data_IF_369465121474
#
_entry.id   IF_369465121474
#
_cell.length_a   1.000
_cell.length_b   1.000
_cell.length_c   1.000
_cell.angle_alpha   90.00
_cell.angle_beta   90.00
_cell.angle_gamma   90.00
#
_symmetry.space_group_name_H-M   'P 1'
#
loop_
_entity.id
_entity.type
_entity.pdbx_description
1 polymer ?
#
# COMPACT_ATOMS: atom_id res chain seq x y z
N UNK A 1 8.75 -6.61 6.03
CA UNK A 1 8.62 -6.71 7.23
C UNK A 1 7.03 -6.16 7.25
N UNK A 2 6.59 -5.90 6.11
CA UNK A 2 5.20 -5.25 6.05
C UNK A 2 4.95 -6.87 5.86
N UNK A 3 4.89 -7.49 5.17
CA UNK A 3 4.43 -8.56 4.39
C UNK A 3 3.97 -9.56 5.74
N UNK A 4 4.76 -9.69 6.90
CA UNK A 4 4.60 -10.02 8.21
C UNK A 4 3.46 -9.63 8.64
N UNK A 5 2.99 -8.58 8.97
CA UNK A 5 2.36 -7.98 9.56
C UNK A 5 0.92 -8.23 8.70
N UNK A 6 0.79 -7.89 7.13
CA UNK A 6 -0.17 -8.75 6.27
C UNK A 6 -0.58 -9.51 6.83
N UNK A 7 0.25 -10.94 6.82
CA UNK A 7 0.44 -12.09 7.15
C UNK A 7 -0.91 -12.46 8.39
N UNK A 8 -0.21 -12.01 9.76
CA UNK A 8 -0.57 -11.90 10.90
C UNK A 8 -1.68 -11.08 11.09
N UNK A 9 -2.14 -9.86 10.40
CA UNK A 9 -3.40 -9.58 10.49
C UNK A 9 -4.33 -10.11 9.05
N UNK A 10 -4.15 -10.65 8.20
CA UNK A 10 -5.09 -11.77 7.55
C UNK A 10 -4.93 -13.10 8.43
N UNK A 11 -4.68 -13.55 9.26
CA UNK A 11 -4.52 -14.84 9.82
C UNK A 11 -5.70 -15.77 10.06
N UNK A 12 -6.39 -15.22 11.05
CA UNK A 12 -8.01 -15.46 10.76
C UNK A 12 -8.49 -15.75 9.28
N UNK A 13 -8.19 -14.72 8.48
CA UNK A 13 -9.15 -14.51 6.92
C UNK A 13 -7.68 -15.99 5.74
N UNK A 14 -6.94 -15.76 6.48
CA UNK A 14 -5.84 -16.61 5.99
C UNK A 14 -5.93 -17.68 5.98
N UNK A 15 -6.51 -18.63 7.10
CA UNK A 15 -7.51 -19.91 7.28
C UNK A 15 -8.42 -19.91 6.14
N UNK A 16 -8.92 -19.40 5.59
CA UNK A 16 -9.67 -19.31 4.92
C UNK A 16 -8.81 -19.51 3.15
N UNK A 17 -7.58 -18.84 3.33
CA UNK A 17 -6.77 -18.74 1.76
C UNK A 17 -5.59 -18.86 2.65
N UNK A 18 -4.73 -20.45 2.88
CA UNK A 18 -3.54 -20.69 3.36
C UNK A 18 -2.65 -20.61 2.63
N UNK A 19 -2.59 -20.61 1.15
CA UNK A 19 -1.58 -20.34 0.00
C UNK A 19 -1.39 -18.92 0.14
N UNK A 20 -2.22 -18.35 0.45
CA UNK A 20 -2.11 -16.47 0.11
C UNK A 20 -1.18 -16.39 1.11
N UNK A 21 -1.56 -16.99 2.45
CA UNK A 21 -1.06 -16.68 3.60
C UNK A 21 0.93 -17.12 3.52
N UNK A 22 0.60 -18.74 3.36
CA UNK A 22 2.26 -18.75 2.82
C UNK A 22 2.68 -18.27 1.63
N UNK A 23 2.37 -17.75 0.47
CA UNK A 23 2.75 -16.47 -0.38
C UNK A 23 3.52 -15.53 0.34
N UNK A 24 2.27 -14.98 1.23
CA UNK A 24 3.18 -13.58 2.25
C UNK A 24 4.15 -14.04 2.28
N UNK A 25 4.11 -14.84 3.08
CA UNK A 25 5.10 -15.34 4.46
C UNK A 25 6.66 -15.93 3.74
N UNK A 26 6.44 -16.47 2.98
CA UNK A 26 7.48 -16.89 2.01
C UNK A 26 8.15 -16.10 1.22
N UNK A 27 7.96 -15.32 0.45
CA UNK A 27 8.29 -14.13 -0.74
C UNK A 27 7.59 -13.36 -0.06
N UNK A 28 7.55 -12.68 1.38
CA UNK A 28 7.78 -11.50 2.21
C UNK A 28 9.33 -11.41 2.85
N UNK A 29 9.67 -10.38 1.87
CA UNK A 29 10.85 -9.09 2.33
C UNK A 29 12.01 -10.09 2.42
N UNK A 30 13.01 -10.90 1.42
CA UNK A 30 14.27 -11.23 1.96
C UNK A 30 15.19 -9.91 2.43
N UNK A 31 15.11 -9.53 3.14
CA UNK A 31 16.33 -8.86 3.18
C UNK A 31 17.60 -8.91 3.42
N UNK A 32 17.70 -8.35 2.23
CA UNK A 32 19.27 -9.08 1.67
C UNK A 32 19.65 -8.40 0.55
N UNK A 33 21.14 -7.89 0.41
CA UNK A 33 21.90 -7.29 -0.23
C UNK A 33 21.19 -6.53 -1.32
N UNK A 34 19.93 -6.99 -2.08
CA UNK A 34 19.54 -7.35 -3.41
C UNK A 34 17.92 -7.11 -2.58
N UNK A 35 17.18 -6.55 -2.65
CA UNK A 35 15.85 -6.25 -2.29
C UNK A 35 15.52 -5.47 -3.86
N UNK A 36 15.11 -6.06 -4.65
CA UNK A 36 14.28 -6.04 -6.00
C UNK A 36 12.66 -5.91 -5.82
N UNK A 37 11.90 -4.73 -6.14
CA UNK A 37 10.68 -4.58 -6.23
C UNK A 37 10.23 -5.52 -6.91
N UNK A 38 10.10 -6.88 -7.25
CA UNK A 38 9.84 -8.05 -7.03
C UNK A 38 9.41 -8.93 -5.80
N UNK A 39 10.09 -8.56 -4.79
CA UNK A 39 10.03 -8.92 -3.23
C UNK A 39 8.62 -8.14 -3.09
N UNK A 40 7.95 -7.00 -3.70
CA UNK A 40 6.71 -6.45 -3.09
C UNK A 40 5.55 -6.82 -4.05
N UNK A 41 5.50 -7.89 -5.01
CA UNK A 41 4.94 -8.13 -5.61
C UNK A 41 3.57 -8.89 -4.96
N UNK A 42 4.04 -9.72 -4.47
CA UNK A 42 2.92 -10.86 -3.22
C UNK A 42 2.20 -9.63 -2.44
N UNK A 43 2.57 -8.38 -1.86
CA UNK A 43 1.44 -7.56 -1.21
C UNK A 43 0.91 -6.64 -1.81
N UNK A 44 1.54 -6.15 -3.07
CA UNK A 44 0.37 -5.74 -4.24
C UNK A 44 -0.13 -6.18 -4.62
N UNK A 45 -0.13 -7.77 -5.31
CA UNK A 45 -1.23 -8.74 -5.61
C UNK A 45 -2.60 -8.96 -4.33
N UNK A 46 -1.76 -8.96 -2.87
CA UNK A 46 -3.14 -9.17 -1.76
C UNK A 46 -4.18 -8.13 -2.23
N UNK A 47 -3.18 -6.50 -2.24
CA UNK A 47 -4.43 -5.43 -2.23
C UNK A 47 -5.54 -5.44 -3.47
N UNK A 48 -4.79 -5.74 -4.55
CA UNK A 48 -5.79 -5.94 -5.83
C UNK A 48 -6.21 -4.55 -6.13
N UNK A 49 -7.33 -4.58 -7.05
CA UNK A 49 -8.28 -3.29 -7.91
C UNK A 49 -9.37 -3.46 -7.95
N UNK A 50 -10.17 -2.71 -7.48
CA UNK A 50 -11.65 -3.23 -7.34
C UNK A 50 -12.31 -3.00 -8.75
N UNK A 51 -13.41 -3.85 -8.81
CA UNK A 51 -14.53 -4.14 -10.16
C UNK A 51 -14.57 -5.41 -10.48
N UNK A 52 -14.84 -5.51 -11.88
CA UNK A 52 -15.18 -6.63 -12.29
C UNK A 52 -14.45 -8.03 -12.34
N UNK A 53 -15.35 -8.64 -11.43
CA UNK A 53 -14.11 -9.98 -11.48
C UNK A 53 -13.60 -10.91 -12.55
N UNK A 54 -14.88 -10.93 -13.49
CA UNK A 54 -14.26 -11.47 -15.22
C UNK A 54 -13.18 -10.87 -15.44
N UNK A 55 -13.00 -9.39 -15.12
CA UNK A 55 -11.61 -8.70 -15.66
C UNK A 55 -10.34 -8.93 -14.48
N UNK A 56 -10.40 -9.89 -13.46
CA UNK A 56 -9.42 -10.15 -12.39
C UNK A 56 -9.34 -8.64 -11.53
N UNK A 57 -10.91 -7.95 -11.45
CA UNK A 57 -11.12 -6.88 -10.13
C UNK A 57 -11.66 -7.82 -8.82
N UNK A 58 -11.73 -6.96 -8.10
CA UNK A 58 -12.91 -7.60 -6.52
C UNK A 58 -13.70 -6.50 -6.47
N UNK A 59 -14.85 -7.17 -6.20
CA UNK A 59 -15.91 -7.05 -5.73
C UNK A 59 -15.54 -5.57 -4.71
N UNK A 60 -16.05 -4.19 -4.31
CA UNK A 60 -15.86 -3.09 -4.10
C UNK A 60 -15.73 -3.62 -2.14
N UNK A 61 -16.75 -4.25 -1.93
CA UNK A 61 -16.49 -4.44 -0.35
C UNK A 61 -15.46 -5.64 0.00
N UNK A 62 -14.57 -6.46 -0.47
CA UNK A 62 -13.55 -7.33 -0.68
C UNK A 62 -11.94 -6.32 -0.72
N UNK A 63 -12.21 -5.51 -1.90
CA UNK A 63 -11.34 -4.53 -1.81
C UNK A 63 -11.15 -3.62 -0.71
N UNK A 64 -12.16 -2.95 0.20
CA UNK A 64 -12.46 -2.26 1.18
C UNK A 64 -12.43 -3.14 2.36
N UNK A 65 -12.40 -4.34 2.53
CA UNK A 65 -11.94 -5.40 3.32
C UNK A 65 -10.26 -5.12 3.29
N UNK A 66 -9.86 -5.33 2.26
CA UNK A 66 -8.20 -5.84 1.64
C UNK A 66 -7.29 -4.02 2.44
N UNK A 67 -7.89 -3.00 2.03
CA UNK A 67 -7.61 -1.48 2.10
C UNK A 67 -7.55 -1.93 3.70
N UNK A 68 -8.43 -1.97 4.27
CA UNK A 68 -8.17 -1.50 5.79
C UNK A 68 -7.18 -2.80 6.02
N UNK A 69 -7.25 -3.66 5.69
CA UNK A 69 -5.71 -4.63 6.63
C UNK A 69 -4.69 -3.96 5.87
N UNK A 70 -4.51 -4.05 5.00
CA UNK A 70 -3.02 -3.00 4.22
C UNK A 70 -2.59 -1.98 4.83
N UNK A 71 -3.83 -1.09 5.26
CA UNK A 71 -3.66 0.37 6.07
C UNK A 71 -3.00 -0.09 7.18
N UNK A 72 -3.73 -1.10 8.27
CA UNK A 72 -3.74 -1.56 9.47
C UNK A 72 -1.79 -2.21 9.41
N UNK A 73 -1.39 -3.29 8.36
CA UNK A 73 -0.72 -3.76 8.38
C UNK A 73 0.72 -2.62 8.52
N UNK A 74 0.65 -1.66 7.25
CA UNK A 74 1.27 -0.29 7.19
C UNK A 74 1.52 0.28 8.30
N UNK A 75 0.65 0.72 8.83
CA UNK A 75 0.47 1.42 9.96
C UNK A 75 2.17 0.80 11.51
N UNK A 76 1.22 -0.30 11.59
CA UNK A 76 2.31 -1.34 12.19
C UNK A 76 3.37 -1.53 12.14
N UNK A 77 3.97 -1.56 10.52
CA UNK A 77 5.27 -2.31 9.93
C UNK A 77 6.00 -0.52 10.43
N UNK A 78 5.29 0.88 10.32
CA UNK A 78 5.96 1.72 10.18
C UNK A 78 6.40 2.07 11.68
N UNK A 79 5.30 1.79 13.10
CA UNK A 79 5.27 1.83 14.38
C UNK A 79 6.79 1.03 15.04
N UNK A 80 7.21 0.15 14.05
CA UNK A 80 7.99 -1.08 14.82
C UNK A 80 8.96 -0.75 13.88
N UNK A 81 9.07 0.54 13.43
CA UNK A 81 10.55 0.71 12.70
C UNK A 81 11.85 0.58 13.58
N UNK A 82 11.90 1.21 14.89
CA UNK A 82 12.85 1.00 15.72
C UNK A 82 13.51 -0.80 15.68
N UNK A 83 12.41 -1.39 16.03
CA UNK A 83 13.21 -2.65 16.21
C UNK A 83 12.98 -3.39 15.27
N UNK A 84 13.15 -2.98 13.51
CA UNK A 84 13.41 -3.62 12.70
C UNK A 84 14.64 -3.06 12.10
N UNK A 85 15.32 -1.95 12.47
CA UNK A 85 16.60 -1.19 12.60
C UNK A 85 17.61 -2.07 13.40
N UNK A 86 17.06 -2.48 14.85
CA UNK A 86 17.62 -3.21 15.70
C UNK A 86 17.98 -4.39 15.10
N UNK A 87 17.15 -5.75 14.67
CA UNK A 87 17.17 -6.66 13.75
C UNK A 87 18.30 -6.13 12.46
N UNK A 88 18.17 -5.67 12.03
CA UNK A 88 18.82 -5.39 10.80
C UNK A 88 20.58 -5.57 11.36
N UNK A 89 20.62 -4.55 12.07
CA UNK A 89 21.82 -4.41 12.89
C UNK A 89 22.51 -5.76 13.14
N UNK A 90 22.00 -6.80 14.01
CA UNK A 90 22.14 -7.70 14.76
C UNK A 90 22.20 -8.61 13.90
N UNK A 91 21.13 -8.81 12.71
CA UNK A 91 20.95 -10.31 12.02
C UNK A 91 22.18 -9.84 10.27
N UNK A 92 22.55 -8.75 10.70
CA UNK A 92 23.32 -8.35 9.15
C UNK A 92 24.85 -7.69 8.94
N UNK A 93 24.63 -7.14 10.33
CA UNK A 93 25.48 -6.32 10.54
C UNK A 93 25.59 -4.85 9.88
N UNK A 94 24.46 -4.50 9.20
CA UNK A 94 24.42 -3.52 8.32
C UNK A 94 24.77 -2.01 8.95
N UNK A 95 25.27 -1.28 9.08
CA UNK A 95 25.49 0.46 9.59
C UNK A 95 24.65 0.94 9.25
N UNK A 96 23.57 1.18 8.38
CA UNK A 96 22.77 2.22 7.24
C UNK A 96 21.74 1.28 7.41
N UNK A 97 20.21 1.68 7.67
CA UNK A 97 19.16 0.88 7.30
C UNK A 97 18.09 2.55 6.44
N UNK A 98 17.50 2.27 5.36
CA UNK A 98 16.47 2.83 4.76
C UNK A 98 15.17 2.40 4.70
N UNK A 99 14.55 3.34 5.30
CA UNK A 99 13.06 3.09 5.75
C UNK A 99 12.42 3.87 4.56
N UNK A 100 12.03 3.35 3.57
CA UNK A 100 11.13 3.81 2.64
C UNK A 100 9.75 3.63 3.11
N UNK A 101 8.85 4.40 2.72
CA UNK A 101 7.76 4.60 3.24
C UNK A 101 6.48 4.50 2.58
N UNK A 102 6.80 4.68 1.29
CA UNK A 102 5.99 5.01 0.34
C UNK A 102 5.28 6.49 0.11
N UNK A 103 4.77 6.63 -0.81
CA UNK A 103 3.70 7.83 -0.74
C UNK A 103 2.11 7.48 0.19
N UNK A 104 2.13 5.97 0.58
CA UNK A 104 0.74 6.02 1.51
C UNK A 104 0.54 6.37 2.75
N UNK A 105 1.92 6.88 2.88
CA UNK A 105 2.06 7.56 4.00
C UNK A 105 1.45 8.58 4.24
N UNK A 106 1.27 9.64 3.32
CA UNK A 106 0.58 10.75 3.39
C UNK A 106 -1.16 10.54 3.62
N UNK A 107 -1.59 9.13 3.65
CA UNK A 107 -2.70 9.01 4.05
C UNK A 107 -3.00 8.79 4.74
N UNK A 108 -2.11 8.34 6.55
CA UNK A 108 -2.08 8.12 7.09
C UNK A 108 -1.69 8.78 8.57
N UNK A 109 -1.15 9.37 8.15
CA UNK A 109 -0.15 10.26 8.90
C UNK A 109 -1.24 11.65 8.96
N UNK A 110 -1.16 12.80 10.21
CA UNK A 110 -1.40 14.00 10.26
C UNK A 110 0.13 14.50 10.86
N UNK A 111 0.36 15.67 9.79
CA UNK A 111 1.52 16.16 10.06
C UNK A 111 1.45 17.72 10.36
N UNK A 112 0.01 18.11 10.65
CA UNK A 112 -0.07 18.85 11.71
C UNK A 112 -0.43 18.98 13.06
N UNK A 113 -0.58 17.28 13.47
CA UNK A 113 -0.44 16.79 14.73
C UNK A 113 1.25 16.69 15.07
N UNK A 114 1.60 16.85 16.16
CA UNK A 114 2.95 17.33 16.50
C UNK A 114 3.04 15.89 17.75
N UNK A 115 1.90 14.75 17.86
CA UNK A 115 2.06 13.95 18.57
C UNK A 115 1.49 12.24 17.68
N UNK A 116 1.49 12.67 16.24
CA UNK A 116 1.31 11.91 15.21
C UNK A 116 2.10 10.57 15.68
N UNK A 117 1.48 9.14 15.95
CA UNK A 117 2.42 8.46 16.54
C UNK A 117 3.31 7.49 15.74
N UNK A 118 2.87 7.75 14.35
CA UNK A 118 3.51 7.08 13.32
C UNK A 118 4.82 7.96 12.70
N UNK A 119 4.69 9.68 12.69
CA UNK A 119 5.75 10.29 12.41
C UNK A 119 6.39 10.31 13.72
N UNK A 120 6.07 10.14 15.19
CA UNK A 120 6.81 10.65 16.27
C UNK A 120 7.53 9.03 16.63
N UNK A 121 7.01 7.86 15.82
CA UNK A 121 7.91 6.33 15.84
C UNK A 121 9.13 6.54 14.95
N UNK A 122 9.12 7.31 13.44
CA UNK A 122 9.55 7.13 12.58
C UNK A 122 10.91 8.47 12.77
N UNK A 123 10.58 9.62 13.22
CA UNK A 123 11.34 10.77 13.93
C UNK A 123 12.29 9.78 15.17
N UNK A 124 12.14 9.46 15.97
CA UNK A 124 12.59 8.37 17.25
C UNK A 124 13.87 7.72 16.52
N UNK A 125 13.65 7.33 15.45
CA UNK A 125 14.74 6.21 15.34
C UNK A 125 15.53 6.49 13.76
N UNK A 126 15.07 7.52 13.04
CA UNK A 126 15.51 8.04 11.67
C UNK A 126 15.71 9.27 11.41
N UNK A 127 16.31 9.51 10.27
CA UNK A 127 16.59 10.91 9.93
C UNK A 127 15.53 10.98 8.67
N UNK A 128 14.55 11.86 8.98
CA UNK A 128 13.45 12.23 7.78
C UNK A 128 13.45 12.44 6.59
N UNK A 129 13.78 12.14 5.65
CA UNK A 129 13.72 12.97 4.49
C UNK A 129 12.64 13.13 3.78
N UNK A 130 12.22 14.00 3.31
CA UNK A 130 10.75 14.66 2.74
C UNK A 130 11.13 14.94 1.22
N UNK A 131 10.99 14.23 -0.04
CA UNK A 131 11.19 14.51 -1.16
C UNK A 131 10.11 14.97 -1.88
N UNK A 132 10.32 16.17 -2.21
CA UNK A 132 9.24 17.01 -2.89
C UNK A 132 9.08 16.99 -4.01
N UNK A 133 7.69 17.04 -4.62
CA UNK A 133 7.87 16.47 -6.10
C UNK A 133 7.08 17.61 -6.77
N UNK A 134 7.62 18.47 -8.22
CA UNK A 134 7.27 19.44 -9.30
C UNK A 134 5.39 18.60 -9.93
N UNK A 135 5.44 19.69 -10.68
CA UNK A 135 3.85 19.33 -11.44
C UNK A 135 3.94 18.47 -12.79
N UNK A 136 5.55 18.65 -12.90
CA UNK A 136 6.21 17.74 -13.51
C UNK A 136 6.50 16.18 -13.37
N UNK A 137 7.38 16.07 -12.13
CA UNK A 137 6.74 14.98 -11.70
C UNK A 137 5.72 14.24 -11.57
N UNK A 138 4.55 14.93 -11.22
CA UNK A 138 3.11 14.46 -11.35
C UNK A 138 2.46 13.94 -12.21
N UNK A 139 2.76 14.55 -13.44
CA UNK A 139 3.16 14.12 -14.57
C UNK A 139 3.35 13.21 -15.18
N UNK A 140 4.55 12.91 -15.15
CA UNK A 140 5.05 11.68 -15.16
C UNK A 140 4.86 10.85 -14.52
N UNK A 141 4.61 10.54 -13.61
CA UNK A 141 3.92 9.76 -12.63
C UNK A 141 3.00 9.11 -13.02
N UNK A 142 1.81 10.24 -13.50
CA UNK A 142 0.50 9.49 -14.25
C UNK A 142 0.50 9.11 -15.21
N UNK A 143 1.60 9.17 -16.21
CA UNK A 143 2.04 8.90 -17.36
C UNK A 143 2.80 7.56 -17.59
N UNK A 144 3.74 7.38 -16.32
CA UNK A 144 3.87 5.80 -16.25
C UNK A 144 2.92 4.99 -15.73
N UNK A 145 2.08 5.52 -14.66
CA UNK A 145 1.17 4.81 -13.96
C UNK A 145 0.23 4.51 -14.90
N UNK A 146 -0.46 5.52 -16.25
CA UNK A 146 -1.25 4.78 -17.36
C UNK A 146 -1.25 3.56 -18.01
N UNK A 147 0.89 3.34 -18.20
CA UNK A 147 1.12 2.29 -19.11
C UNK A 147 1.22 0.70 -17.98
N UNK A 148 1.03 0.96 -16.67
CA UNK A 148 0.84 -0.24 -16.25
C UNK A 148 0.51 0.33 -15.01
N UNK A 149 -1.37 0.05 -14.76
CA UNK A 149 -1.94 0.30 -13.29
C UNK A 149 -1.80 -0.63 -12.22
N UNK A 150 -1.35 -0.06 -10.98
CA UNK A 150 -0.73 -1.14 -10.02
C UNK A 150 -2.00 -0.89 -8.95
N UNK A 151 -1.83 -1.80 -8.60
CA UNK A 151 -3.28 -1.55 -7.23
C UNK A 151 -2.76 -0.27 -6.37
N UNK A 152 -3.51 0.30 -5.55
CA UNK A 152 -3.54 1.25 -4.91
C UNK A 152 -4.06 1.20 -3.63
N UNK A 153 -3.62 1.78 -2.33
CA UNK A 153 -4.30 2.27 -1.31
C UNK A 153 -4.73 3.62 -1.38
N UNK A 154 -5.84 3.36 -0.46
CA UNK A 154 -6.79 4.67 -0.35
C UNK A 154 -6.91 5.28 0.51
N UNK A 155 -7.33 6.49 1.29
CA UNK A 155 -8.22 6.57 2.23
C UNK A 155 -9.86 5.91 1.96
N UNK A 156 -10.27 5.40 2.97
CA UNK A 156 -11.72 5.23 2.89
C UNK A 156 -12.79 5.89 2.33
N UNK A 157 -12.63 7.20 3.16
CA UNK A 157 -13.28 8.14 2.17
C UNK A 157 -13.46 8.70 1.09
N UNK A 158 -12.17 8.72 0.63
CA UNK A 158 -11.72 9.24 -0.68
C UNK A 158 -11.95 8.20 -1.43
N UNK A 159 -11.75 6.57 -1.59
CA UNK A 159 -12.67 5.94 -1.86
C UNK A 159 -14.04 5.41 -2.27
N UNK A 160 -14.66 5.54 -1.33
CA UNK A 160 -16.37 5.50 -1.90
C UNK A 160 -16.60 6.61 -2.00
N UNK A 161 -16.48 8.00 -2.10
CA UNK A 161 -16.44 8.92 -2.48
C UNK A 161 -16.42 8.70 -4.29
N UNK A 162 -14.98 8.32 -4.59
CA UNK A 162 -14.83 7.89 -6.05
C UNK A 162 -15.54 7.31 -6.82
N UNK A 163 -15.67 6.05 -5.96
CA UNK A 163 -16.21 4.87 -6.60
C UNK A 163 -17.47 4.95 -6.86
N UNK A 164 -17.79 5.89 -6.03
CA UNK A 164 -19.72 6.26 -6.00
C UNK A 164 -19.71 6.92 -7.42
N UNK A 165 -18.65 8.39 -7.26
CA UNK A 165 -18.96 9.19 -8.91
C UNK A 165 -18.19 8.34 -9.81
N UNK A 166 -17.85 7.46 -10.06
CA UNK A 166 -17.20 6.54 -11.57
C UNK A 166 -17.94 6.08 -11.46
N UNK A 167 -18.87 5.09 -10.96
CA UNK A 167 -19.93 4.33 -11.26
C UNK A 167 -20.94 5.45 -11.69
N UNK A 168 -21.58 6.84 -10.95
CA UNK A 168 -22.46 7.52 -11.92
C UNK A 168 -22.24 8.18 -13.35
N UNK A 169 -20.61 8.47 -13.01
CA UNK A 169 -20.24 9.25 -14.30
C UNK A 169 -20.16 8.10 -15.79
N UNK A 170 -20.00 7.22 -15.75
CA UNK A 170 -19.84 5.78 -16.53
C UNK A 170 -21.78 5.41 -16.65
N UNK A 171 -22.41 5.19 -15.83
CA UNK A 171 -23.69 4.56 -15.83
C UNK A 171 -23.52 2.95 -15.74
N UNK A 172 -22.79 2.46 -14.60
CA UNK A 172 -22.39 1.19 -14.41
C UNK A 172 -22.57 1.02 -13.00
N UNK A 173 -22.72 -0.03 -12.89
CA UNK A 173 -23.04 -1.09 -11.78
C UNK A 173 -21.76 -1.41 -11.18
N UNK A 174 -21.30 -2.00 -9.77
CA UNK A 174 -20.16 -2.30 -9.28
C UNK A 174 -19.42 -3.48 -9.99
N UNK A 175 -20.48 -4.50 -10.49
CA UNK A 175 -19.96 -5.22 -11.16
C UNK A 175 -19.56 -5.37 -12.71
N UNK A 176 -19.88 -4.05 -13.38
CA UNK A 176 -19.01 -3.61 -14.61
C UNK A 176 -18.00 -2.78 -14.85
N UNK A 177 -17.66 -2.34 -13.51
CA UNK A 177 -16.50 -1.63 -13.89
C UNK A 177 -14.99 -2.21 -13.70
N UNK A 178 -14.45 -1.26 -15.28
CA UNK A 178 -13.25 -1.87 -15.09
C UNK A 178 -12.03 -1.69 -14.21
N UNK A 179 -11.82 -2.48 -13.61
CA UNK A 179 -10.72 -2.46 -12.50
C UNK A 179 -9.08 -0.85 -12.90
N UNK A 180 -8.61 -1.49 -14.00
CA UNK A 180 -7.70 -0.86 -14.45
C UNK A 180 -8.27 0.95 -14.83
N UNK A 181 -9.67 0.80 -15.69
CA UNK A 181 -10.10 1.98 -15.64
C UNK A 181 -10.01 3.12 -14.96
N UNK A 182 -10.76 2.02 -13.50
CA UNK A 182 -11.21 2.76 -12.43
C UNK A 182 -10.06 3.40 -11.75
N UNK A 183 -8.51 2.69 -11.70
CA UNK A 183 -7.35 2.85 -10.54
C UNK A 183 -6.89 4.18 -11.59
N UNK A 184 -6.67 4.00 -13.01
CA UNK A 184 -6.41 5.02 -13.93
C UNK A 184 -7.07 6.22 -13.40
N UNK A 185 -8.29 6.30 -13.54
CA UNK A 185 -8.81 7.48 -12.88
C UNK A 185 -8.70 8.27 -11.49
N UNK A 186 -8.45 7.17 -10.54
CA UNK A 186 -8.85 7.86 -9.43
C UNK A 186 -7.41 8.15 -9.31
N UNK A 187 -6.37 7.25 -9.98
CA UNK A 187 -4.34 8.29 -9.66
C UNK A 187 -4.78 9.84 -10.08
N UNK A 188 -4.89 9.90 -10.97
CA UNK A 188 -5.04 11.26 -11.56
C UNK A 188 -5.78 12.36 -10.55
N UNK A 189 -6.62 11.88 -9.57
CA UNK A 189 -7.66 12.58 -8.95
C UNK A 189 -6.64 12.49 -7.47
N UNK A 190 -6.00 11.60 -6.90
CA UNK A 190 -5.05 11.22 -5.78
C UNK A 190 -4.15 12.32 -5.64
N UNK A 191 -3.35 12.21 -6.82
CA UNK A 191 -2.22 13.55 -7.41
C UNK A 191 -2.67 14.83 -7.61
N UNK A 192 -4.08 15.66 -7.39
CA UNK A 192 -4.20 16.89 -7.58
C UNK A 192 -4.89 17.23 -6.49
#
# INVERSE_FOLDING_TARGET
>A
YMGEYIADNAKAEAMKVPFLRDLLMSDSIHIGSNISFNNLTPVSTYLGKPGNPAKGGLPIDEYTRRQSQFRAAEISALLDTGYFIERAERLYQYPHFICDTGGSICEWVNAEDPADPVLSALAAHTLMVWIEGSQDHTAELIRRFDRAPKPMAYMPEFLARTWAEYCALNNQSDAEVDPDAFIRWTYAQALA
#
